data_IF_178535684309
#
_entry.id   IF_178535684309
#
_cell.length_a   1.000
_cell.length_b   1.000
_cell.length_c   1.000
_cell.angle_alpha   90.00
_cell.angle_beta   90.00
_cell.angle_gamma   90.00
#
_symmetry.space_group_name_H-M   'P 1'
#
loop_
_entity.id
_entity.type
_entity.pdbx_description
1 polymer ?
#
# COMPACT_ATOMS: atom_id res chain seq x y z
N UNK A 1 26.80 5.26 -10.92
CA UNK A 1 25.42 4.33 -11.81
C UNK A 1 24.70 3.32 -11.13
N UNK A 2 23.26 3.98 -11.01
CA UNK A 2 22.42 3.09 -10.13
C UNK A 2 21.56 1.77 -10.95
N UNK A 3 21.75 0.62 -10.48
CA UNK A 3 21.20 -0.36 -11.34
C UNK A 3 19.34 -0.52 -10.74
N UNK A 4 18.84 -0.34 -11.25
CA UNK A 4 17.32 -0.40 -11.18
C UNK A 4 16.03 -1.09 -11.69
N UNK A 5 15.42 -1.97 -11.40
CA UNK A 5 14.10 -2.26 -12.17
C UNK A 5 13.19 -1.80 -11.78
N UNK A 6 11.91 -1.42 -12.50
CA UNK A 6 10.76 -0.78 -12.21
C UNK A 6 9.72 -1.70 -12.42
N UNK A 7 8.76 -1.66 -11.17
CA UNK A 7 7.77 -2.54 -11.03
C UNK A 7 6.48 -1.92 -10.48
N UNK A 8 4.80 -2.63 -10.82
CA UNK A 8 3.86 -2.15 -10.30
C UNK A 8 3.46 -3.44 -9.65
N UNK A 9 2.54 -2.65 -8.60
CA UNK A 9 1.64 -3.34 -7.75
C UNK A 9 -0.32 -2.83 -8.06
N UNK A 10 -0.61 -3.17 -8.95
CA UNK A 10 -2.60 -2.78 -8.77
C UNK A 10 -2.19 -1.12 -9.67
N UNK A 11 -0.99 -0.62 -10.25
CA UNK A 11 -0.54 0.83 -10.56
C UNK A 11 -0.32 1.55 -9.83
N UNK A 12 0.34 1.01 -8.51
CA UNK A 12 1.17 1.84 -7.19
C UNK A 12 2.45 1.23 -8.02
N UNK A 13 3.62 2.32 -8.91
CA UNK A 13 4.40 2.11 -9.41
C UNK A 13 5.69 2.53 -8.56
N UNK A 14 7.30 1.37 -8.63
CA UNK A 14 8.15 1.32 -7.89
C UNK A 14 9.71 1.85 -8.75
N UNK A 15 10.50 2.28 -8.16
CA UNK A 15 11.96 1.41 -8.90
C UNK A 15 12.50 0.91 -7.10
N UNK A 16 12.82 -0.09 -7.98
CA UNK A 16 13.55 -0.80 -6.81
C UNK A 16 14.59 -1.23 -7.21
N UNK A 17 16.04 -0.77 -6.16
CA UNK A 17 17.16 -0.52 -6.20
C UNK A 17 17.67 -1.86 -4.89
N UNK A 18 18.62 -2.56 -5.88
CA UNK A 18 19.05 -3.84 -4.80
C UNK A 18 20.40 -3.11 -4.35
N UNK A 19 20.46 -3.07 -3.05
CA UNK A 19 21.85 -2.16 -2.00
C UNK A 19 22.07 -3.45 -1.13
N UNK A 20 22.45 -4.40 -1.37
CA UNK A 20 22.87 -5.49 -0.70
C UNK A 20 24.04 -5.34 -0.03
N UNK A 21 24.70 -4.60 -1.24
CA UNK A 21 26.35 -3.96 -0.48
C UNK A 21 26.56 -3.13 -0.05
N UNK A 22 25.76 -2.20 0.15
CA UNK A 22 25.27 -0.77 0.56
C UNK A 22 26.02 0.13 0.00
N UNK A 23 26.33 0.20 -1.37
CA UNK A 23 27.22 0.70 -2.38
C UNK A 23 26.28 2.16 -2.73
N UNK A 24 25.00 1.82 -2.84
CA UNK A 24 23.99 2.98 -3.29
C UNK A 24 24.46 3.95 -2.17
N UNK A 25 24.85 5.34 -1.91
CA UNK A 25 23.67 6.72 -1.09
C UNK A 25 23.28 7.26 -1.94
N UNK A 26 21.66 7.35 -1.44
CA UNK A 26 20.26 7.99 -2.05
C UNK A 26 20.22 8.91 -1.10
N UNK A 27 20.90 10.20 -0.99
CA UNK A 27 20.71 11.39 -0.62
C UNK A 27 18.92 11.76 -1.04
N UNK A 28 18.41 12.46 -0.17
CA UNK A 28 16.81 12.89 -0.57
C UNK A 28 16.74 13.73 -2.10
N UNK A 29 17.42 14.42 -1.91
CA UNK A 29 17.71 15.43 -3.64
C UNK A 29 18.08 14.52 -4.74
N UNK A 30 18.51 13.41 -4.55
CA UNK A 30 19.05 12.25 -5.41
C UNK A 30 17.41 11.70 -5.77
N UNK A 31 16.45 11.20 -5.05
CA UNK A 31 15.55 10.29 -5.05
C UNK A 31 14.43 11.65 -5.65
N UNK A 32 14.06 12.58 -4.94
CA UNK A 32 13.47 13.51 -5.38
C UNK A 32 13.98 13.64 -7.30
N UNK A 33 15.16 13.79 -7.53
CA UNK A 33 15.32 13.46 -9.16
C UNK A 33 14.90 12.78 -9.85
N UNK A 34 15.22 11.37 -9.14
CA UNK A 34 14.83 10.41 -9.80
C UNK A 34 13.34 9.85 -9.90
N UNK A 35 12.58 10.81 -9.02
CA UNK A 35 10.78 10.56 -8.11
C UNK A 35 10.35 11.82 -10.17
N UNK A 36 11.13 12.43 -10.40
CA UNK A 36 10.43 13.61 -11.36
C UNK A 36 9.99 12.82 -12.68
N UNK A 37 8.82 12.47 -12.72
CA UNK A 37 7.98 12.02 -13.78
C UNK A 37 8.33 13.04 -15.23
N UNK A 38 8.75 13.73 -15.36
CA UNK A 38 9.13 14.47 -17.01
C UNK A 38 10.81 14.27 -17.41
N UNK A 39 11.67 14.61 -16.32
CA UNK A 39 12.86 14.26 -16.18
C UNK A 39 13.83 13.26 -15.37
N UNK A 40 13.20 12.40 -14.94
CA UNK A 40 13.43 11.13 -14.10
C UNK A 40 13.01 9.78 -14.22
N UNK A 41 13.44 9.20 -13.55
CA UNK A 41 12.33 7.67 -14.03
C UNK A 41 10.61 7.27 -13.44
N UNK A 42 10.30 8.58 -12.59
CA UNK A 42 9.07 8.56 -12.50
C UNK A 42 8.52 7.62 -11.49
N UNK A 43 8.07 7.74 -10.18
CA UNK A 43 7.12 6.75 -9.33
C UNK A 43 7.14 7.37 -8.42
N UNK A 44 5.43 6.70 -7.73
CA UNK A 44 5.19 6.77 -6.16
C UNK A 44 6.12 6.62 -5.20
N UNK A 45 7.09 5.20 -5.35
CA UNK A 45 7.79 5.17 -4.11
C UNK A 45 9.36 4.56 -5.34
N UNK A 46 10.41 4.48 -4.75
CA UNK A 46 11.43 3.86 -4.43
C UNK A 46 11.87 3.40 -3.34
N UNK A 47 12.51 1.85 -3.67
CA UNK A 47 12.59 1.00 -2.77
C UNK A 47 13.87 0.28 -2.94
N UNK A 48 14.57 0.10 -1.69
CA UNK A 48 15.70 -0.23 -1.29
C UNK A 48 15.98 -1.21 -0.84
N UNK A 49 16.58 -2.74 -1.43
CA UNK A 49 16.50 -3.73 -0.94
C UNK A 49 18.07 -3.81 0.00
N UNK A 50 17.79 -4.12 0.98
CA UNK A 50 19.12 -4.03 2.08
C UNK A 50 19.63 -5.30 2.75
N UNK A 51 21.17 -5.77 3.40
CA UNK A 51 21.13 -6.61 4.07
C UNK A 51 19.75 -6.30 5.52
N UNK A 52 19.81 -7.42 5.53
CA UNK A 52 19.17 -7.64 6.79
C UNK A 52 19.53 -6.95 8.55
N UNK A 53 18.60 -6.02 9.26
CA UNK A 53 19.42 -5.38 10.47
C UNK A 53 19.83 -6.84 11.52
N UNK A 54 19.13 -7.52 11.20
CA UNK A 54 19.07 -9.20 12.63
C UNK A 54 18.81 -9.98 11.70
N UNK A 55 19.04 -11.06 12.81
CA UNK A 55 19.80 -12.35 12.39
C UNK A 55 18.03 -13.21 11.53
N UNK A 56 16.48 -12.25 12.49
CA UNK A 56 15.56 -13.00 11.82
C UNK A 56 14.57 -12.24 10.80
N UNK A 57 15.07 -11.57 9.87
CA UNK A 57 14.62 -11.07 9.03
C UNK A 57 15.59 -11.78 7.66
N UNK A 58 14.95 -12.00 6.45
CA UNK A 58 16.08 -12.30 4.95
C UNK A 58 16.65 -11.43 4.62
N UNK A 59 16.03 -10.10 4.67
CA UNK A 59 16.30 -8.55 4.00
C UNK A 59 15.86 -7.59 5.15
N UNK A 60 16.39 -6.36 4.33
CA UNK A 60 15.84 -4.83 4.77
C UNK A 60 15.47 -4.54 4.31
N UNK A 61 13.69 -3.55 4.50
CA UNK A 61 13.74 -2.79 3.01
C UNK A 61 13.37 -1.62 3.63
N UNK A 62 13.88 -0.35 2.42
CA UNK A 62 13.14 0.80 2.68
C UNK A 62 12.18 1.21 2.12
N UNK A 63 11.78 2.43 2.22
CA UNK A 63 10.64 2.89 1.08
C UNK A 63 10.84 4.38 1.03
N UNK A 64 11.00 5.19 -0.01
CA UNK A 64 10.91 6.30 -0.01
C UNK A 64 9.73 7.11 -1.15
N UNK A 65 8.74 7.89 -0.54
CA UNK A 65 7.86 8.54 -1.49
C UNK A 65 9.11 9.54 -2.43
N UNK A 66 8.41 10.05 -3.90
CA UNK A 66 8.98 10.37 -4.90
C UNK A 66 9.41 12.11 -4.09
N UNK A 67 9.05 12.61 -3.15
CA UNK A 67 9.32 14.22 -2.04
C UNK A 67 10.79 13.72 -1.63
N UNK A 68 11.19 12.33 -1.70
CA UNK A 68 12.53 11.87 -0.88
C UNK A 68 12.11 12.22 0.46
N UNK A 69 10.59 11.94 0.98
CA UNK A 69 10.37 11.37 2.53
C UNK A 69 10.29 9.93 2.70
N UNK A 70 11.05 9.35 3.90
CA UNK A 70 10.95 7.71 3.97
C UNK A 70 9.58 7.64 4.82
N UNK A 71 8.95 6.74 3.65
CA UNK A 71 7.68 5.82 4.46
C UNK A 71 7.97 4.73 5.28
N UNK A 72 7.10 4.48 6.05
CA UNK A 72 6.95 3.52 6.87
C UNK A 72 7.13 1.70 6.20
N UNK A 73 6.57 1.87 5.71
CA UNK A 73 5.98 0.19 4.64
C UNK A 73 4.89 1.00 3.46
N UNK A 74 5.56 -0.06 2.22
CA UNK A 74 4.12 -0.10 1.40
C UNK A 74 3.40 -1.21 1.26
N UNK A 75 2.43 -1.97 1.54
CA UNK A 75 2.29 -3.71 1.37
C UNK A 75 2.39 -3.62 -0.34
N UNK A 76 2.00 -2.98 -1.74
CA UNK A 76 1.90 -3.12 -3.03
C UNK A 76 3.98 -3.27 -3.13
N UNK A 77 4.31 -2.50 -2.39
CA UNK A 77 5.97 -2.54 -2.31
C UNK A 77 6.32 -3.73 -2.11
N UNK A 78 6.05 -4.00 -1.39
CA UNK A 78 6.46 -5.48 -0.22
C UNK A 78 6.11 -6.67 -1.43
N UNK A 79 4.94 -6.68 -1.64
CA UNK A 79 5.38 -7.63 -2.72
C UNK A 79 5.39 -7.65 -3.97
N UNK A 80 6.04 -6.55 -4.58
CA UNK A 80 7.13 -6.11 -5.80
C UNK A 80 8.58 -6.33 -5.10
N UNK A 81 8.60 -6.15 -3.76
CA UNK A 81 10.11 -6.61 -3.23
C UNK A 81 10.24 -8.26 -3.39
N UNK A 82 9.18 -9.09 -2.98
CA UNK A 82 9.15 -10.26 -2.81
C UNK A 82 9.47 -10.98 -4.12
N UNK A 83 8.82 -10.36 -5.08
CA UNK A 83 8.79 -10.98 -6.92
C UNK A 83 9.92 -10.82 -7.09
N UNK A 84 10.25 -9.43 -6.97
CA UNK A 84 12.09 -9.28 -7.40
C UNK A 84 13.13 -10.27 -6.53
N UNK A 85 13.20 -10.52 -5.74
CA UNK A 85 13.76 -11.61 -4.96
C UNK A 85 13.72 -12.28 -5.44
N UNK A 86 12.49 -13.19 -6.02
CA UNK A 86 12.76 -14.38 -6.35
C UNK A 86 12.81 -14.91 -7.86
N UNK A 87 12.32 -13.94 -8.80
CA UNK A 87 12.54 -13.47 -10.08
C UNK A 87 14.76 -13.30 -10.48
N UNK A 88 15.09 -12.00 -9.27
CA UNK A 88 16.57 -12.06 -9.73
C UNK A 88 17.22 -13.17 -9.33
N UNK A 89 17.01 -14.51 -8.66
CA UNK A 89 17.70 -14.98 -7.83
C UNK A 89 18.45 -14.52 -6.77
N UNK A 90 17.78 -13.73 -6.46
CA UNK A 90 18.41 -12.92 -4.56
C UNK A 90 17.82 -13.96 -3.88
N UNK A 91 17.01 -14.55 -3.62
CA UNK A 91 16.58 -15.47 -2.57
C UNK A 91 15.98 -16.84 -3.64
N UNK A 92 16.00 -18.24 -3.01
CA UNK A 92 15.10 -18.96 -3.21
C UNK A 92 13.67 -19.00 -3.41
N UNK A 93 12.72 -19.59 -4.15
CA UNK A 93 11.31 -19.30 -4.30
C UNK A 93 10.52 -20.01 -3.08
N UNK A 94 10.66 -19.07 -1.35
CA UNK A 94 9.96 -19.61 -0.31
C UNK A 94 9.49 -18.57 0.59
N UNK A 95 8.79 -18.75 1.87
CA UNK A 95 8.51 -17.54 2.01
C UNK A 95 9.78 -16.58 2.72
N UNK A 96 9.72 -15.72 2.70
CA UNK A 96 10.12 -14.49 3.10
C UNK A 96 10.36 -14.09 4.33
N UNK A 97 10.68 -13.08 5.36
CA UNK A 97 10.21 -12.35 6.32
C UNK A 97 11.43 -10.70 5.54
N UNK A 98 10.22 -9.86 5.75
CA UNK A 98 11.13 -8.57 5.01
C UNK A 98 10.89 -7.87 6.17
N UNK A 99 12.59 -6.94 6.70
CA UNK A 99 12.27 -6.22 8.10
C UNK A 99 11.87 -4.53 6.82
N UNK A 100 10.87 -4.07 7.68
CA UNK A 100 10.74 -2.57 7.31
C UNK A 100 10.94 -1.52 8.68
N UNK A 101 10.53 -0.28 8.21
CA UNK A 101 10.53 0.64 9.17
C UNK A 101 9.62 0.54 10.34
N UNK A 102 8.34 0.14 9.98
CA UNK A 102 7.61 0.08 11.29
C UNK A 102 7.40 -1.68 11.31
N UNK A 103 7.39 -2.32 10.50
CA UNK A 103 7.23 -4.11 11.35
C UNK A 103 7.70 -5.35 10.42
N UNK A 104 7.81 -5.81 10.49
CA UNK A 104 8.22 -7.03 9.75
C UNK A 104 7.55 -7.66 9.03
N UNK A 105 7.59 -7.73 7.60
CA UNK A 105 6.17 -8.51 6.95
C UNK A 105 6.54 -9.90 5.92
N UNK A 106 5.64 -10.73 6.14
CA UNK A 106 6.10 -12.23 5.55
C UNK A 106 5.74 -12.27 4.31
N UNK A 107 6.30 -12.34 2.84
CA UNK A 107 5.23 -12.41 1.94
C UNK A 107 6.07 -13.53 1.45
N UNK A 108 4.86 -14.10 0.46
CA UNK A 108 5.05 -15.59 0.17
C UNK A 108 4.84 -15.57 -1.40
N UNK A 109 5.46 -16.73 -2.31
CA UNK A 109 4.77 -17.25 -3.30
C UNK A 109 3.57 -17.27 -3.58
N UNK A 110 2.97 -17.39 -4.29
CA UNK A 110 1.72 -18.30 -5.19
C UNK A 110 1.78 -18.74 -6.43
N UNK A 111 0.90 -19.90 -6.44
CA UNK A 111 1.43 -20.58 -7.77
C UNK A 111 1.00 -19.57 -9.09
N UNK A 112 -0.19 -18.65 -8.75
CA UNK A 112 -0.56 -17.81 -9.77
C UNK A 112 0.03 -16.76 -10.57
N UNK A 113 1.76 -16.79 -9.95
CA UNK A 113 2.49 -15.57 -10.21
C UNK A 113 2.23 -14.09 -9.26
N UNK A 114 0.87 -14.31 -8.32
CA UNK A 114 0.97 -13.54 -7.37
C UNK A 114 1.80 -14.02 -6.30
N UNK A 115 2.10 -12.51 -5.48
CA UNK A 115 2.14 -12.62 -4.03
C UNK A 115 1.76 -12.41 -3.56
N UNK A 116 1.58 -13.39 -1.97
CA UNK A 116 1.07 -13.53 -1.05
C UNK A 116 1.89 -12.42 0.36
N UNK A 117 1.14 -11.25 0.77
CA UNK A 117 1.95 -10.69 2.05
C UNK A 117 1.39 -10.95 3.47
N UNK A 118 1.56 -11.58 4.38
CA UNK A 118 0.73 -11.35 5.92
C UNK A 118 0.67 -10.17 6.69
N UNK A 119 -0.53 -10.11 6.76
CA UNK A 119 -0.72 -8.65 7.81
C UNK A 119 -0.67 -9.20 8.82
N UNK A 120 -0.87 -8.56 10.34
CA UNK A 120 -1.76 -8.01 11.45
C UNK A 120 -2.97 -7.67 10.83
N UNK A 121 -4.28 -8.26 11.63
CA UNK A 121 -5.93 -7.44 11.08
C UNK A 121 -5.85 -6.30 11.55
N UNK A 122 -6.51 -5.67 10.68
CA UNK A 122 -6.95 -3.95 11.00
C UNK A 122 -7.44 -3.99 12.26
N UNK A 123 -7.47 -2.78 13.14
CA UNK A 123 -8.40 -2.93 14.37
C UNK A 123 -9.54 -1.75 14.10
N UNK A 124 -10.48 -1.37 14.91
CA UNK A 124 -11.08 -0.87 14.61
C UNK A 124 -11.04 0.49 16.10
N UNK A 125 -10.94 1.57 15.59
CA UNK A 125 -10.57 2.70 16.40
C UNK A 125 -12.23 3.34 16.76
N UNK A 126 -11.75 3.98 17.80
CA UNK A 126 -13.38 5.26 18.35
C UNK A 126 -12.90 6.37 17.43
N UNK A 127 -14.35 6.88 16.83
CA UNK A 127 -14.38 8.52 16.94
C UNK A 127 -15.19 8.71 17.75
N UNK A 128 -14.27 10.01 17.87
CA UNK A 128 -14.99 11.59 18.62
C UNK A 128 -16.57 11.64 18.79
N UNK A 129 -17.31 11.46 19.68
CA UNK A 129 -18.67 12.38 19.36
C UNK A 129 -18.57 13.05 18.71
N UNK A 130 -17.91 14.40 18.49
CA UNK A 130 -18.58 15.21 17.62
C UNK A 130 -17.57 15.28 16.72
N UNK A 131 -17.21 14.22 16.11
CA UNK A 131 -16.46 13.84 14.81
C UNK A 131 -17.68 12.81 14.31
N UNK A 132 -18.15 11.93 14.85
CA UNK A 132 -19.60 11.22 14.52
C UNK A 132 -20.59 12.55 13.92
N UNK A 133 -20.87 13.20 14.97
CA UNK A 133 -21.92 14.03 14.37
C UNK A 133 -21.93 14.95 13.50
N UNK A 134 -20.55 15.48 12.74
CA UNK A 134 -19.87 16.04 11.73
C UNK A 134 -20.39 15.29 10.64
N UNK A 135 -19.73 13.99 10.86
CA UNK A 135 -20.06 13.23 9.79
C UNK A 135 -21.48 12.86 9.44
N UNK A 136 -22.19 13.01 10.58
CA UNK A 136 -23.70 12.68 10.06
C UNK A 136 -24.37 13.71 9.29
N UNK A 137 -23.41 15.25 9.91
CA UNK A 137 -23.99 16.22 9.33
C UNK A 137 -23.53 16.67 8.10
N UNK A 138 -22.68 15.43 7.81
CA UNK A 138 -22.23 15.57 5.74
C UNK A 138 -22.96 14.07 5.19
N UNK A 139 -24.25 13.96 5.82
CA UNK A 139 -24.57 12.67 5.21
C UNK A 139 -24.12 11.19 4.82
N UNK A 140 -23.20 10.95 6.01
CA UNK A 140 -22.10 9.96 6.45
C UNK A 140 -22.53 9.22 7.24
N UNK A 141 -23.34 7.91 7.30
CA UNK A 141 -23.95 7.13 7.88
C UNK A 141 -23.90 5.66 8.40
N UNK A 142 -23.35 5.43 7.47
CA UNK A 142 -22.42 3.93 7.51
C UNK A 142 -21.01 3.95 6.80
N UNK A 143 -20.06 4.25 8.09
CA UNK A 143 -18.52 4.05 8.19
C UNK A 143 -18.16 3.29 9.39
N UNK A 144 -16.80 3.08 9.31
CA UNK A 144 -15.88 2.59 10.33
C UNK A 144 -14.78 3.40 10.55
N UNK A 145 -13.96 3.96 11.39
CA UNK A 145 -12.75 4.34 11.64
C UNK A 145 -11.65 3.01 12.12
N UNK A 146 -10.49 2.95 11.06
CA UNK A 146 -9.97 1.67 11.01
C UNK A 146 -8.34 2.09 10.77
N UNK A 147 -7.78 1.28 12.15
CA UNK A 147 -5.93 1.84 11.71
C UNK A 147 -5.54 -0.01 11.12
N UNK A 148 -5.27 0.65 9.71
CA UNK A 148 -4.28 -1.04 9.14
C UNK A 148 -2.82 -0.66 8.87
N UNK A 149 -2.49 0.16 10.02
CA UNK A 149 -0.82 0.74 10.15
C UNK A 149 -0.57 2.20 9.59
N UNK A 150 -2.07 2.91 9.30
CA UNK A 150 -2.16 4.13 8.94
C UNK A 150 -3.76 4.14 9.67
N UNK A 151 -4.48 5.27 9.52
CA UNK A 151 -6.16 5.60 9.79
C UNK A 151 -6.60 6.16 8.79
N UNK A 152 -7.52 4.73 8.30
CA UNK A 152 -8.63 5.15 7.42
C UNK A 152 -9.92 5.19 7.90
N UNK A 153 -11.04 5.95 7.31
CA UNK A 153 -12.40 6.46 7.18
C UNK A 153 -12.63 5.40 6.35
N UNK A 154 -13.71 4.58 5.94
CA UNK A 154 -13.90 3.83 5.03
C UNK A 154 -15.53 3.60 5.69
N UNK A 155 -16.17 4.03 4.28
CA UNK A 155 -17.99 4.87 3.67
C UNK A 155 -18.38 4.05 3.23
N UNK A 156 -19.25 3.18 3.40
CA UNK A 156 -20.44 2.28 2.61
C UNK A 156 -21.13 3.22 1.71
N UNK A 157 -20.96 2.57 0.39
CA UNK A 157 -22.02 3.87 -0.15
C UNK A 157 -22.47 2.95 -1.88
N UNK A 158 -23.43 2.85 -2.16
CA UNK A 158 -24.37 1.91 -3.32
C UNK A 158 -23.34 2.56 -4.76
N UNK A 159 -23.53 3.64 -4.64
CA UNK A 159 -22.47 4.20 -6.26
C UNK A 159 -21.49 5.13 -6.29
N UNK A 160 -20.50 4.28 -5.73
CA UNK A 160 -19.01 4.90 -5.40
C UNK A 160 -18.45 5.91 -6.45
N UNK A 161 -18.58 5.82 -7.68
CA UNK A 161 -18.49 6.71 -8.88
C UNK A 161 -18.97 7.75 -8.86
N UNK A 162 -19.95 7.88 -8.57
CA UNK A 162 -21.25 9.19 -8.05
C UNK A 162 -20.28 10.34 -7.45
N UNK A 163 -19.68 9.94 -6.87
CA UNK A 163 -19.46 11.00 -5.66
C UNK A 163 -17.78 11.49 -5.89
N UNK A 164 -17.82 12.73 -5.95
CA UNK A 164 -16.69 13.40 -5.97
C UNK A 164 -15.68 13.68 -4.53
N UNK A 165 -14.81 12.40 -4.58
CA UNK A 165 -13.97 11.76 -3.37
C UNK A 165 -13.00 12.49 -2.99
N UNK A 166 -12.42 13.41 -3.82
CA UNK A 166 -11.79 14.82 -3.52
C UNK A 166 -12.50 15.93 -2.84
N UNK A 167 -13.05 16.59 -3.44
CA UNK A 167 -13.98 17.53 -2.27
C UNK A 167 -15.08 16.95 -1.28
N UNK A 168 -15.34 15.50 -1.04
CA UNK A 168 -15.35 14.79 -0.32
C UNK A 168 -14.42 15.00 1.06
N UNK A 169 -13.32 14.07 0.56
CA UNK A 169 -11.49 14.18 1.42
C UNK A 169 -11.15 15.59 2.11
N UNK A 170 -11.46 16.43 0.78
CA UNK A 170 -11.06 17.75 1.25
C UNK A 170 -11.86 18.40 2.28
N UNK A 171 -12.94 18.31 2.34
CA UNK A 171 -13.78 18.56 3.25
C UNK A 171 -14.05 18.23 4.66
N UNK A 172 -13.57 17.15 4.87
CA UNK A 172 -13.57 16.30 6.18
C UNK A 172 -11.97 16.73 6.99
N UNK A 173 -10.92 16.48 6.34
CA UNK A 173 -9.51 16.70 6.44
C UNK A 173 -9.11 18.60 6.85
N UNK A 174 -11.04 19.26 6.64
CA UNK A 174 -10.69 20.60 7.24
C UNK A 174 -10.76 20.80 8.62
N UNK A 175 -11.01 19.81 9.41
CA UNK A 175 -11.21 18.99 10.76
C UNK A 175 -9.86 18.35 10.92
N UNK A 176 -9.22 19.09 12.07
CA UNK A 176 -8.16 18.42 12.26
C UNK A 176 -8.03 17.01 12.85
N UNK A 177 -8.99 15.93 13.48
CA UNK A 177 -8.82 14.75 13.34
C UNK A 177 -8.97 14.25 11.74
N UNK A 178 -8.97 14.91 10.85
CA UNK A 178 -8.80 13.66 9.68
C UNK A 178 -7.84 14.42 8.97
N UNK A 179 -6.78 15.23 9.60
CA UNK A 179 -6.07 15.89 8.49
C UNK A 179 -5.06 14.89 7.35
N UNK A 180 -4.58 13.47 8.27
CA UNK A 180 -3.64 12.71 8.11
C UNK A 180 -4.59 11.25 7.81
N UNK A 181 -5.75 11.41 8.17
CA UNK A 181 -6.90 10.15 7.18
C UNK A 181 -6.75 9.84 5.89
N UNK A 182 -7.12 8.49 5.42
CA UNK A 182 -7.18 8.26 4.15
C UNK A 182 -8.68 7.96 4.23
N UNK A 183 -9.55 8.57 3.39
CA UNK A 183 -10.97 8.86 3.15
C UNK A 183 -11.26 7.19 1.98
N UNK A 184 -12.03 6.57 2.38
CA UNK A 184 -12.56 5.85 1.43
C UNK A 184 -13.85 5.37 1.00
N UNK A 185 -14.25 5.14 -0.15
CA UNK A 185 -15.15 5.04 -0.29
C UNK A 185 -15.56 3.18 -0.69
N UNK A 186 -16.89 2.19 -0.31
CA UNK A 186 -17.06 1.47 -1.40
C UNK A 186 -18.18 0.96 -0.91
N UNK A 187 -18.43 0.19 -1.99
CA UNK A 187 -20.08 -0.21 -2.10
C UNK A 187 -19.39 -1.98 -2.46
N UNK A 188 -20.47 -2.87 -2.03
CA UNK A 188 -20.55 -4.17 -1.67
C UNK A 188 -21.59 -4.79 -3.02
N UNK A 189 -21.11 -5.90 -3.64
CA UNK A 189 -21.71 -6.60 -4.57
C UNK A 189 -21.87 -8.25 -3.83
N UNK A 190 -22.51 -9.03 -4.52
CA UNK A 190 -22.23 -10.77 -4.23
C UNK A 190 -21.43 -11.16 -3.59
N UNK A 191 -19.97 -10.98 -4.75
CA UNK A 191 -18.69 -11.62 -4.28
C UNK A 191 -17.40 -11.07 -4.62
N UNK A 192 -17.74 -9.23 -4.22
CA UNK A 192 -16.70 -8.18 -4.32
C UNK A 192 -16.77 -6.86 -3.49
N UNK A 193 -16.12 -6.19 -2.92
CA UNK A 193 -16.21 -5.03 -3.02
C UNK A 193 -15.75 -4.39 -3.42
N UNK A 194 -15.88 -3.16 -4.41
CA UNK A 194 -15.25 -1.90 -5.21
C UNK A 194 -14.70 -0.55 -4.40
N UNK A 195 -13.72 -0.27 -4.18
CA UNK A 195 -13.35 0.37 -3.42
C UNK A 195 -12.20 1.74 -4.35
N UNK A 196 -12.53 3.09 -3.67
CA UNK A 196 -11.72 4.31 -4.17
C UNK A 196 -11.27 4.61 -3.12
N UNK A 197 -10.16 4.98 -2.97
CA UNK A 197 -9.15 5.88 -1.91
C UNK A 197 -8.46 6.67 -2.32
N UNK A 198 -8.99 7.92 -1.44
CA UNK A 198 -8.10 9.22 -1.31
C UNK A 198 -6.96 9.45 -0.29
N UNK A 199 -5.90 8.73 -0.41
CA UNK A 199 -5.01 9.05 0.60
C UNK A 199 -4.74 10.37 0.70
N UNK A 200 -4.09 10.71 2.09
CA UNK A 200 -3.75 11.70 2.93
C UNK A 200 -2.60 12.00 2.26
N UNK A 201 -2.18 13.31 1.79
CA UNK A 201 -1.07 14.10 0.96
C UNK A 201 -0.71 13.45 -0.71
N UNK A 202 -1.43 12.25 -0.90
CA UNK A 202 -1.08 12.17 -2.23
C UNK A 202 -2.46 12.11 -3.26
N UNK A 203 -4.25 12.67 -2.71
CA UNK A 203 -5.13 12.04 -3.18
C UNK A 203 -5.76 11.09 -3.79
N UNK A 204 -6.51 11.26 -4.45
CA UNK A 204 -7.22 9.27 -5.11
C UNK A 204 -6.06 8.92 -6.01
N UNK A 205 -6.23 7.92 -5.24
CA UNK A 205 -4.95 6.86 -6.04
C UNK A 205 -5.84 5.31 -6.42
N UNK A 206 -4.73 4.82 -7.59
CA UNK A 206 -5.11 3.36 -8.09
C UNK A 206 -5.08 2.54 -7.47
N UNK A 207 -4.67 2.35 -6.20
CA UNK A 207 -4.83 0.98 -5.29
C UNK A 207 -4.00 1.27 -3.92
N UNK A 208 -5.28 1.07 -3.17
CA UNK A 208 -4.37 1.38 -1.29
C UNK A 208 -4.44 0.11 -0.98
N UNK A 209 -3.21 -0.44 -0.69
CA UNK A 209 -3.64 -1.85 -0.07
C UNK A 209 -3.84 -1.88 1.32
N UNK A 210 -3.68 -0.53 2.42
CA UNK A 210 -3.59 -0.71 3.51
C UNK A 210 -5.23 -0.20 3.63
N UNK A 211 -5.88 0.96 3.34
CA UNK A 211 -7.48 0.52 2.51
C UNK A 211 -8.26 -0.41 2.20
N UNK A 212 -7.71 -1.70 1.46
CA UNK A 212 -8.39 -2.25 1.13
C UNK A 212 -8.22 -3.76 2.39
N UNK A 213 -7.30 -3.53 3.46
CA UNK A 213 -7.02 -4.12 4.24
C UNK A 213 -8.06 -3.56 5.55
N UNK A 214 -8.12 -2.50 5.81
CA UNK A 214 -9.35 -1.89 6.33
C UNK A 214 -10.95 -2.12 6.18
N UNK A 215 -10.91 -1.99 4.62
CA UNK A 215 -12.25 -2.31 4.46
C UNK A 215 -12.29 -3.85 4.64
N UNK A 216 -11.87 -4.17 4.21
CA UNK A 216 -11.83 -6.24 4.29
C UNK A 216 -12.23 -6.14 5.47
N UNK A 217 -10.99 -5.95 6.67
CA UNK A 217 -11.34 -6.45 8.24
C UNK A 217 -12.65 -6.25 8.69
N UNK A 218 -13.67 -5.55 8.03
CA UNK A 218 -15.00 -5.16 9.09
C UNK A 218 -16.07 -5.77 8.36
N UNK A 219 -15.70 -6.71 6.69
CA UNK A 219 -16.97 -6.97 5.53
C UNK A 219 -16.51 -8.68 5.58
N UNK A 220 -16.04 -9.36 6.57
CA UNK A 220 -15.19 -11.00 6.21
C UNK A 220 -17.08 -11.50 6.82
N UNK A 221 -17.67 -11.10 7.91
CA UNK A 221 -18.75 -11.45 8.16
C UNK A 221 -18.35 -12.76 7.99
N UNK A 222 -19.03 -14.03 7.75
CA UNK A 222 -19.62 -15.34 7.62
C UNK A 222 -18.01 -15.95 6.38
N UNK A 223 -17.42 -15.16 5.53
CA UNK A 223 -16.66 -15.09 3.97
C UNK A 223 -15.48 -15.11 5.10
N UNK A 224 -14.36 -16.01 4.56
CA UNK A 224 -13.09 -15.94 4.99
C UNK A 224 -12.29 -15.47 3.82
N UNK A 225 -12.76 -15.21 2.26
CA UNK A 225 -12.11 -14.39 1.39
C UNK A 225 -12.75 -13.73 1.13
N UNK A 226 -12.60 -12.26 0.41
CA UNK A 226 -12.81 -11.28 -0.11
C UNK A 226 -11.69 -10.67 -1.64
N UNK A 227 -12.48 -10.56 -2.40
CA UNK A 227 -12.08 -9.40 -3.01
C UNK A 227 -12.26 -8.38 -3.13
N UNK A 228 -11.10 -6.95 -3.28
CA UNK A 228 -11.42 -5.68 -3.21
C UNK A 228 -10.61 -5.46 -4.91
N UNK A 229 -11.66 -4.71 -5.60
CA UNK A 229 -11.38 -4.13 -6.62
C UNK A 229 -11.53 -2.95 -6.43
N UNK A 230 -10.43 -2.08 -7.08
CA UNK A 230 -10.05 -0.76 -7.21
C UNK A 230 -9.54 -0.55 -9.05
N UNK A 231 -9.69 1.09 -8.91
CA UNK A 231 -8.95 1.52 -10.67
C UNK A 231 -7.67 0.77 -10.85
N UNK A 232 -6.81 0.76 -10.12
CA UNK A 232 -5.64 -0.26 -10.37
C UNK A 232 -5.76 -1.94 -10.57
N UNK A 233 -7.06 -2.35 -9.99
CA UNK A 233 -6.67 -3.92 -10.31
C UNK A 233 -7.33 -4.27 -8.86
N UNK A 234 -7.39 -5.92 -9.05
CA UNK A 234 -7.90 -6.88 -7.82
C UNK A 234 -6.87 -7.11 -6.93
N UNK A 235 -7.22 -7.38 -5.30
CA UNK A 235 -6.63 -8.09 -4.34
C UNK A 235 -7.69 -9.07 -3.83
N UNK A 236 -7.40 -9.98 -3.48
CA UNK A 236 -7.49 -10.85 -2.62
C UNK A 236 -7.24 -11.02 -1.48
N UNK A 237 -8.53 -10.83 -0.13
CA UNK A 237 -7.94 -10.99 0.99
C UNK A 237 -8.40 -11.74 1.76
N UNK A 238 -7.60 -12.29 2.47
CA UNK A 238 -8.07 -14.03 3.39
C UNK A 238 -7.91 -13.91 4.72
N UNK A 239 -8.43 -13.75 5.58
CA UNK A 239 -8.71 -13.73 6.92
C UNK A 239 -7.90 -15.30 7.90
N UNK A 240 -7.63 -15.15 8.44
CA UNK A 240 -6.49 -16.21 9.18
C UNK A 240 -6.38 -16.34 10.63
N UNK A 241 -6.86 -16.83 11.09
CA UNK A 241 -7.04 -16.75 12.86
C UNK A 241 -7.20 -14.80 13.00
N UNK A 242 -6.16 -14.18 13.61
CA UNK A 242 -6.01 -12.85 14.01
C UNK A 242 -4.79 -12.41 12.85
N UNK A 243 -4.50 -12.79 11.70
CA UNK A 243 -3.82 -12.17 10.21
C UNK A 243 -4.50 -12.36 9.13
N UNK A 244 -4.46 -11.22 8.43
CA UNK A 244 -4.88 -11.14 7.15
C UNK A 244 -3.94 -11.37 5.79
N UNK A 245 -4.07 -12.32 5.01
CA UNK A 245 -3.43 -12.51 4.29
C UNK A 245 -4.52 -11.90 2.77
N UNK A 246 -3.03 -10.86 2.36
CA UNK A 246 -3.09 -10.08 1.00
C UNK A 246 -2.22 -10.33 -0.39
N UNK A 247 -3.37 -11.16 -1.20
CA UNK A 247 -2.74 -11.63 -2.29
C UNK A 247 -2.71 -10.79 -3.65
N UNK A 248 -2.45 -10.48 -4.18
CA UNK A 248 -2.28 -9.39 -5.46
C UNK A 248 -0.97 -9.52 -6.40
N UNK A 249 -1.21 -9.29 -7.50
CA UNK A 249 -0.04 -8.91 -8.70
C UNK A 249 1.34 -8.22 -8.13
N UNK A 250 2.75 -8.46 -8.68
CA UNK A 250 3.66 -7.61 -8.75
C UNK A 250 4.09 -8.04 -9.91
N UNK A 251 4.11 -6.86 -10.73
CA UNK A 251 4.27 -7.06 -12.11
C UNK A 251 5.66 -5.94 -12.39
N UNK A 252 6.68 -6.74 -13.28
CA UNK A 252 7.96 -5.83 -14.20
C UNK A 252 7.40 -5.42 -15.39
N UNK A 253 8.02 -3.73 -15.16
CA UNK A 253 8.13 -2.84 -16.77
C UNK A 253 9.05 -2.97 -16.71
N UNK A 254 9.91 -2.71 -16.79
CA UNK A 254 11.26 -2.19 -17.19
C UNK A 254 12.59 -2.21 -16.57
N UNK A 255 14.08 -2.83 -16.91
CA UNK A 255 15.05 -2.50 -15.99
C UNK A 255 15.85 -1.54 -16.41
N UNK A 256 17.05 -0.84 -16.00
CA UNK A 256 17.68 0.21 -16.46
C UNK A 256 18.73 0.67 -15.61
N UNK A 257 19.71 1.65 -15.86
CA UNK A 257 20.69 2.19 -15.55
C UNK A 257 20.30 3.84 -14.89
N UNK A 258 20.46 4.20 -14.38
CA UNK A 258 20.48 5.76 -13.49
C UNK A 258 21.96 5.86 -13.46
N UNK A 259 22.21 7.19 -15.02
CA UNK A 259 23.32 7.58 -14.89
C UNK A 259 23.77 8.78 -14.72
N UNK A 260 22.86 9.59 -14.20
CA UNK A 260 23.31 11.06 -13.29
C UNK A 260 23.30 10.94 -11.95
N UNK A 261 24.29 12.18 -11.58
CA UNK A 261 25.06 11.91 -10.56
C UNK A 261 24.29 13.08 -9.23
#
# INVERSE_FOLDING_TARGET
MIKFKKMHGNGNDFIIVENLTNIYSLPKSKIIKMGDRKKGLGFDQLITINPPKNSKHDFYVKFFNSDGTEADMCMNGVRSVGAFLWEACLAPKKPLLLGTKSKPVLVEPTQSKKVKAVLDMPSQEVIPKTEAKFLEKCGLRKYKFINAGNRHLVIEKKKIFSYDLDKLSSKLRKRKFFTDVNISLFSKHSDNLELRTNEAGAGETLSCGSASAATASFNFNNKLLLKIISAGGELSLRKINDKLEMIGPAEFICEGVWLRN
#
